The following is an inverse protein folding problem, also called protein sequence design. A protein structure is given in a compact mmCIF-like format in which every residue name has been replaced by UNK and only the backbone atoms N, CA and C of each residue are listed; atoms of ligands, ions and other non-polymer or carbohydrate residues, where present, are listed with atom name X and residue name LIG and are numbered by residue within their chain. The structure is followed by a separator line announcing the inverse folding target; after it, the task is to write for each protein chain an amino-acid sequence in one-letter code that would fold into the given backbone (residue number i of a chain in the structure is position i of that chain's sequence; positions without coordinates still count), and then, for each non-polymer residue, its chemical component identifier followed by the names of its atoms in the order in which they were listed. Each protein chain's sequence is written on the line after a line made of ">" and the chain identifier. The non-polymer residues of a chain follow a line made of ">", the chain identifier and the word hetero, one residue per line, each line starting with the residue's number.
data_IF_403767953013
#
_entry.id   IF_403767953013
#
_cell.length_a   1.000
_cell.length_b   1.000
_cell.length_c   1.000
_cell.angle_alpha   90.00
_cell.angle_beta   90.00
_cell.angle_gamma   90.00
#
_symmetry.space_group_name_H-M   'P 1'
#
loop_
_entity.id
_entity.type
_entity.pdbx_description
1 polymer ?
#
# COMPACT_ATOMS: atom_id res chain seq x y z
N UNK A 1 45.85 -37.32 -3.19
CA UNK A 1 45.88 -36.47 -3.90
C UNK A 1 44.64 -35.84 -3.29
N UNK A 2 44.30 -34.65 -2.51
CA UNK A 2 43.98 -34.01 -1.45
C UNK A 2 42.42 -33.94 -1.47
N UNK A 3 41.60 -34.76 -0.57
CA UNK A 3 40.38 -34.57 -0.01
C UNK A 3 39.65 -32.63 0.44
N UNK A 4 38.76 -32.80 -0.76
CA UNK A 4 38.71 -31.57 0.30
C UNK A 4 36.83 -31.26 0.25
N UNK A 5 36.50 -32.01 1.74
CA UNK A 5 35.10 -31.00 2.51
C UNK A 5 35.63 -31.11 4.01
N UNK A 6 35.93 -30.07 4.13
CA UNK A 6 35.28 -29.04 5.39
C UNK A 6 35.74 -27.33 5.33
N UNK A 7 34.83 -26.86 5.52
CA UNK A 7 35.59 -25.69 6.53
C UNK A 7 34.32 -24.73 5.55
N UNK A 8 33.07 -24.36 5.78
CA UNK A 8 32.31 -23.34 6.58
C UNK A 8 31.55 -23.69 7.68
N UNK A 9 31.00 -22.66 8.44
CA UNK A 9 30.69 -22.49 9.71
C UNK A 9 31.64 -22.92 10.95
N UNK A 10 31.73 -22.48 11.58
CA UNK A 10 32.40 -22.21 12.71
C UNK A 10 32.59 -21.12 13.16
N UNK A 11 32.31 -19.76 14.11
CA UNK A 11 32.14 -18.78 14.31
C UNK A 11 31.05 -18.21 15.26
N UNK A 12 30.29 -18.64 16.16
CA UNK A 12 29.83 -18.20 17.73
C UNK A 12 29.85 -19.13 18.55
N UNK A 13 31.02 -18.97 18.98
CA UNK A 13 31.19 -19.23 20.86
C UNK A 13 31.58 -17.96 21.78
N UNK A 14 31.63 -17.21 22.48
CA UNK A 14 31.95 -16.66 23.53
C UNK A 14 31.87 -15.38 23.57
N UNK A 15 30.47 -14.60 24.00
CA UNK A 15 30.57 -13.67 24.57
C UNK A 15 30.35 -13.40 26.07
N UNK A 16 31.10 -13.80 27.13
CA UNK A 16 31.39 -13.69 28.25
C UNK A 16 30.64 -11.91 28.91
N UNK A 17 29.51 -12.04 29.72
CA UNK A 17 28.97 -10.97 30.32
C UNK A 17 30.13 -10.23 31.60
N UNK A 18 30.32 -9.26 31.19
CA UNK A 18 30.90 -7.89 32.39
C UNK A 18 30.19 -6.99 31.72
N UNK A 19 29.09 -6.42 33.30
CA UNK A 19 28.39 -5.25 33.06
C UNK A 19 28.74 -4.57 34.29
N UNK A 20 29.71 -3.46 33.87
CA UNK A 20 29.80 -2.06 35.11
C UNK A 20 28.67 -1.16 34.71
N UNK A 21 27.81 -0.93 35.80
CA UNK A 21 26.83 -0.16 35.99
C UNK A 21 27.37 1.38 36.44
N UNK A 22 27.33 2.60 36.08
CA UNK A 22 27.74 3.75 36.62
C UNK A 22 26.60 4.58 36.42
N UNK A 23 25.89 4.94 37.59
CA UNK A 23 24.41 5.68 37.26
C UNK A 23 25.15 6.99 37.82
N UNK A 24 24.56 8.13 36.99
CA UNK A 24 24.55 9.42 37.07
C UNK A 24 23.32 10.15 35.98
N UNK A 25 22.39 10.77 36.78
CA UNK A 25 21.51 11.41 35.97
C UNK A 25 21.38 12.61 34.58
N UNK A 26 21.14 11.99 33.55
CA UNK A 26 20.74 12.71 32.37
C UNK A 26 19.57 11.71 31.35
N UNK A 27 18.03 12.16 31.80
CA UNK A 27 17.44 11.51 30.95
C UNK A 27 17.09 11.74 29.32
N UNK A 28 16.88 10.89 28.51
CA UNK A 28 16.88 10.68 26.93
C UNK A 28 17.71 10.42 26.13
N UNK A 29 18.94 9.92 26.79
CA UNK A 29 19.82 8.93 25.99
C UNK A 29 19.32 7.47 25.74
N UNK A 30 18.32 7.23 24.55
CA UNK A 30 18.25 5.99 24.59
C UNK A 30 19.49 5.53 24.20
N UNK A 31 20.07 4.39 25.29
CA UNK A 31 21.26 3.72 24.82
C UNK A 31 20.80 2.56 23.77
N UNK A 32 21.69 3.68 22.47
CA UNK A 32 21.99 3.12 21.41
C UNK A 32 23.07 1.94 21.48
N UNK A 33 23.62 1.70 22.10
CA UNK A 33 24.33 0.31 22.42
C UNK A 33 23.99 -0.98 22.34
N UNK A 34 22.83 -1.34 22.24
CA UNK A 34 22.29 -2.74 21.80
C UNK A 34 21.63 -2.28 20.52
N UNK A 35 21.32 -1.48 19.75
CA UNK A 35 20.96 -1.79 18.35
C UNK A 35 21.78 -1.90 17.56
N UNK A 36 21.48 -3.42 16.83
CA UNK A 36 22.41 -3.95 15.66
C UNK A 36 22.47 -3.13 14.28
N UNK A 37 21.21 -2.78 14.38
CA UNK A 37 20.98 -1.92 12.87
C UNK A 37 20.97 -0.50 13.22
N UNK A 38 21.76 0.70 13.69
CA UNK A 38 21.89 2.26 13.64
C UNK A 38 20.86 2.64 11.79
N UNK A 39 19.77 3.45 12.69
CA UNK A 39 19.18 3.72 11.56
C UNK A 39 20.35 5.13 11.01
N UNK A 40 19.77 5.05 9.66
CA UNK A 40 20.92 6.37 9.05
C UNK A 40 19.96 7.75 9.63
N UNK A 41 20.44 8.91 9.96
CA UNK A 41 19.99 10.19 9.62
C UNK A 41 20.00 10.66 8.63
N UNK A 42 19.06 10.42 7.53
CA UNK A 42 19.38 11.25 6.38
C UNK A 42 18.12 12.14 6.66
N UNK A 43 18.80 13.92 6.21
CA UNK A 43 18.35 14.70 6.07
C UNK A 43 17.53 14.52 4.87
N UNK A 44 16.39 15.26 5.16
CA UNK A 44 15.55 15.56 3.75
C UNK A 44 15.72 16.83 3.19
N UNK A 45 16.13 17.77 3.90
CA UNK A 45 16.11 18.74 3.04
C UNK A 45 18.06 18.94 2.60
N UNK A 46 18.84 18.48 2.74
CA UNK A 46 19.85 17.93 2.43
C UNK A 46 20.25 18.29 1.09
N UNK A 47 21.06 19.29 1.36
CA UNK A 47 21.53 20.21 0.24
C UNK A 47 22.32 19.51 -1.57
N UNK A 48 22.64 18.38 -1.07
CA UNK A 48 23.28 17.59 -2.10
C UNK A 48 22.27 16.59 -2.40
N UNK A 49 21.58 16.27 -1.89
CA UNK A 49 20.03 15.94 -2.72
C UNK A 49 18.75 16.45 -3.00
N UNK A 50 19.08 17.76 -2.76
CA UNK A 50 17.86 18.96 -3.25
C UNK A 50 18.54 19.21 -4.31
N UNK A 51 19.64 19.19 -4.95
CA UNK A 51 19.98 19.30 -6.48
C UNK A 51 19.17 18.35 -7.08
N UNK A 52 19.13 17.39 -7.11
CA UNK A 52 17.91 16.12 -7.94
C UNK A 52 16.69 16.74 -7.79
N UNK A 53 16.43 17.64 -6.56
CA UNK A 53 14.34 17.89 -6.36
C UNK A 53 13.85 18.82 -7.79
N UNK A 54 13.29 18.29 -8.30
CA UNK A 54 11.97 18.85 -9.12
C UNK A 54 10.94 18.98 -8.88
N UNK A 55 10.79 20.18 -8.58
CA UNK A 55 9.46 20.73 -7.86
C UNK A 55 8.49 20.68 -9.31
N UNK A 56 7.49 19.65 -9.19
CA UNK A 56 6.49 19.78 -10.40
C UNK A 56 5.46 20.96 -9.52
N UNK A 57 4.32 21.28 -10.71
CA UNK A 57 3.68 22.67 -10.91
C UNK A 57 2.83 21.91 -10.21
N UNK A 58 1.86 22.82 -9.43
CA UNK A 58 0.49 21.72 -8.74
C UNK A 58 -0.28 21.05 -9.78
N UNK A 59 -0.85 20.02 -9.46
CA UNK A 59 -1.98 19.19 -10.73
C UNK A 59 -3.32 20.05 -10.24
N UNK A 60 -3.96 21.18 -11.19
CA UNK A 60 -5.29 21.35 -10.94
C UNK A 60 -6.34 20.09 -11.30
N UNK A 61 -6.52 19.53 -10.54
CA UNK A 61 -7.96 18.82 -10.77
C UNK A 61 -9.21 19.41 -11.17
N UNK A 62 -9.73 19.24 -12.64
CA UNK A 62 -10.83 19.57 -12.80
C UNK A 62 -11.72 19.26 -11.64
N UNK A 63 -12.63 20.05 -11.29
CA UNK A 63 -13.87 19.75 -9.88
C UNK A 63 -14.55 19.23 -9.92
N UNK A 64 -14.79 18.35 -10.45
CA UNK A 64 -15.56 16.84 -11.13
C UNK A 64 -15.07 15.61 -9.95
N UNK A 65 -16.10 15.81 -8.97
CA UNK A 65 -15.96 15.18 -7.81
C UNK A 65 -16.13 13.35 -8.86
N UNK A 66 -15.38 12.16 -7.83
CA UNK A 66 -15.72 10.72 -7.89
C UNK A 66 -17.18 10.47 -8.34
N UNK A 67 -17.43 9.63 -9.41
CA UNK A 67 -19.13 9.10 -9.49
C UNK A 67 -19.44 7.58 -8.30
N UNK A 68 -17.73 7.81 -8.32
CA UNK A 68 -17.57 5.87 -7.34
C UNK A 68 -16.70 5.94 -6.48
N UNK A 69 -17.23 5.63 -4.97
CA UNK A 69 -16.35 5.46 -3.55
C UNK A 69 -16.32 4.20 -3.11
N UNK A 70 -15.58 3.65 -2.44
CA UNK A 70 -15.75 2.57 -1.53
C UNK A 70 -16.34 2.97 -0.08
N UNK A 71 -16.70 1.98 0.31
CA UNK A 71 -17.42 1.94 1.78
C UNK A 71 -17.52 0.92 2.40
N UNK A 72 -16.95 0.26 3.52
CA UNK A 72 -16.71 -1.03 4.37
C UNK A 72 -16.84 -1.94 2.93
N UNK A 73 -16.05 -1.89 2.18
CA UNK A 73 -16.09 -3.09 1.02
C UNK A 73 -16.42 -3.40 -0.36
N UNK A 74 -17.44 -2.31 -0.04
CA UNK A 74 -18.51 -2.44 -1.30
C UNK A 74 -18.35 -1.32 -1.86
N UNK A 75 -18.63 -1.01 -3.36
CA UNK A 75 -18.66 0.08 -4.44
C UNK A 75 -19.98 1.06 -3.65
N UNK A 76 -19.96 2.33 -4.13
CA UNK A 76 -21.13 2.83 -3.96
C UNK A 76 -20.65 4.32 -4.87
N UNK A 77 -22.17 4.36 -4.95
CA UNK A 77 -22.24 5.19 -6.50
C UNK A 77 -22.69 6.58 -5.44
N UNK A 78 -21.82 8.29 -5.91
CA UNK A 78 -22.03 9.16 -5.02
C UNK A 78 -23.62 9.89 -5.45
N UNK A 79 -23.95 10.36 -4.51
CA UNK A 79 -25.38 11.02 -5.24
C UNK A 79 -25.34 12.24 -6.00
N UNK A 80 -24.31 12.88 -5.95
CA UNK A 80 -24.30 14.13 -6.89
C UNK A 80 -23.53 13.41 -7.94
N UNK A 81 -23.33 12.79 -8.84
CA UNK A 81 -22.83 11.61 -9.61
C UNK A 81 -24.21 11.37 -9.77
N UNK A 82 -25.61 10.71 -9.28
CA UNK A 82 -26.49 10.23 -9.80
C UNK A 82 -27.57 11.34 -9.61
N UNK A 83 -27.47 12.15 -9.56
CA UNK A 83 -28.27 13.83 -9.60
C UNK A 83 -27.88 14.33 -11.20
N UNK A 84 -26.63 14.45 -11.45
CA UNK A 84 -26.03 14.81 -12.61
C UNK A 84 -26.16 13.73 -13.51
N UNK A 85 -25.85 12.23 -13.43
CA UNK A 85 -25.84 10.90 -14.62
C UNK A 85 -26.78 10.31 -14.50
N UNK A 86 -28.05 10.55 -15.01
CA UNK A 86 -28.89 9.53 -15.05
C UNK A 86 -28.87 8.31 -15.53
N UNK A 87 -28.77 7.28 -14.56
CA UNK A 87 -29.23 5.75 -15.15
C UNK A 87 -27.36 5.30 -15.76
N UNK A 88 -26.39 5.94 -15.33
CA UNK A 88 -25.02 5.69 -15.35
C UNK A 88 -24.98 4.29 -15.34
N UNK A 89 -23.87 3.53 -16.25
CA UNK A 89 -23.80 2.77 -15.95
C UNK A 89 -21.92 2.30 -16.23
N UNK A 90 -21.80 1.11 -15.29
CA UNK A 90 -20.23 1.01 -14.94
C UNK A 90 -19.65 -0.61 -15.13
N UNK A 91 -18.58 -0.47 -15.38
CA UNK A 91 -17.74 -1.65 -15.68
C UNK A 91 -16.51 -1.51 -14.71
N UNK A 92 -16.07 -2.37 -13.73
CA UNK A 92 -15.25 -2.73 -12.93
C UNK A 92 -14.11 -3.94 -13.29
N UNK A 93 -13.09 -3.24 -13.29
CA UNK A 93 -11.27 -3.98 -14.09
C UNK A 93 -10.88 -4.56 -12.43
N UNK A 94 -10.56 -5.34 -12.38
CA UNK A 94 -9.48 -5.81 -10.78
C UNK A 94 -8.20 -5.68 -11.39
N UNK A 95 -7.34 -4.81 -10.62
CA UNK A 95 -5.98 -4.35 -10.94
C UNK A 95 -5.25 -5.91 -10.22
N UNK A 96 -4.73 -6.08 -11.03
CA UNK A 96 -3.54 -7.53 -11.04
C UNK A 96 -2.18 -7.02 -11.30
N UNK A 97 -1.60 -7.49 -9.80
CA UNK A 97 0.08 -6.67 -10.00
C UNK A 97 0.62 -8.52 -10.52
N UNK A 98 1.77 -8.22 -11.39
CA UNK A 98 2.19 -8.82 -12.48
C UNK A 98 3.75 -9.05 -11.17
N UNK A 99 4.78 -10.17 -12.14
CA UNK A 99 5.71 -9.79 -11.24
C UNK A 99 6.95 -8.86 -11.28
N UNK A 100 7.49 -8.50 -10.64
CA UNK A 100 7.96 -7.19 -10.47
C UNK A 100 7.12 -5.76 -10.05
N UNK A 101 8.05 -4.83 -9.91
CA UNK A 101 7.30 -3.31 -9.52
C UNK A 101 6.58 -2.58 -10.08
N UNK A 102 6.94 -2.70 -11.84
CA UNK A 102 6.31 -2.08 -12.82
C UNK A 102 5.52 -2.50 -13.38
N UNK A 103 4.69 -3.77 -13.25
CA UNK A 103 4.19 -5.13 -14.24
C UNK A 103 2.88 -4.96 -13.76
N UNK A 104 1.14 -4.88 -14.09
CA UNK A 104 0.46 -4.61 -13.77
C UNK A 104 -0.85 -5.15 -14.70
N UNK A 105 -2.19 -6.00 -15.01
CA UNK A 105 -2.70 -6.08 -15.55
C UNK A 105 -3.82 -5.95 -15.02
N UNK A 106 -5.18 -5.60 -16.09
CA UNK A 106 -6.44 -5.86 -15.64
C UNK A 106 -7.14 -7.47 -15.62
N UNK A 107 -7.93 -7.79 -14.70
CA UNK A 107 -8.34 -9.23 -14.91
C UNK A 107 -9.50 -9.00 -15.75
N UNK A 108 -10.23 -9.85 -15.35
CA UNK A 108 -11.85 -10.24 -16.19
C UNK A 108 -12.72 -8.92 -15.47
N UNK A 109 -13.11 -8.17 -16.75
CA UNK A 109 -14.23 -7.23 -16.35
C UNK A 109 -15.29 -7.81 -15.23
N UNK A 110 -15.99 -6.94 -14.55
CA UNK A 110 -17.43 -7.38 -14.40
C UNK A 110 -18.42 -6.29 -14.77
N UNK A 111 -19.18 -6.70 -15.76
CA UNK A 111 -19.61 -5.36 -16.15
C UNK A 111 -20.72 -5.14 -15.75
N UNK A 112 -21.69 -3.92 -15.69
CA UNK A 112 -22.73 -3.39 -14.85
C UNK A 112 -22.86 -3.30 -13.30
N UNK A 113 -21.85 -3.26 -12.93
CA UNK A 113 -21.81 -3.08 -11.52
C UNK A 113 -22.81 -2.01 -10.80
N UNK A 114 -23.17 -2.55 -9.64
CA UNK A 114 -24.21 -2.31 -8.93
C UNK A 114 -23.86 -1.71 -7.31
N UNK A 115 -24.67 -0.62 -6.86
CA UNK A 115 -24.11 0.18 -5.61
C UNK A 115 -24.38 -0.81 -4.77
N UNK A 116 -23.31 -1.43 -4.10
CA UNK A 116 -23.29 -2.38 -2.84
C UNK A 116 -22.31 -3.50 -3.55
N UNK A 117 -22.31 -3.83 -5.06
CA UNK A 117 -21.41 -4.74 -4.73
C UNK A 117 -20.08 -5.05 -4.13
N UNK A 118 -19.70 -5.75 -4.12
CA UNK A 118 -18.34 -6.23 -3.33
C UNK A 118 -17.15 -6.13 -3.86
N UNK A 119 -16.07 -5.41 -3.32
CA UNK A 119 -14.75 -5.48 -4.41
C UNK A 119 -14.42 -6.76 -4.44
N UNK A 120 -13.74 -6.78 -5.43
CA UNK A 120 -12.70 -8.28 -5.63
C UNK A 120 -11.25 -8.17 -5.68
N UNK A 121 -10.54 -6.84 -5.67
CA UNK A 121 -9.15 -6.54 -5.43
C UNK A 121 -9.51 -5.14 -4.23
N UNK A 122 -8.22 -4.97 -3.79
CA UNK A 122 -8.06 -3.65 -3.36
C UNK A 122 -7.47 -2.45 -4.38
N UNK A 123 -7.08 -2.74 -5.79
CA UNK A 123 -7.14 -1.92 -6.77
C UNK A 123 -8.22 -2.35 -7.97
N UNK A 124 -8.53 -1.27 -8.08
CA UNK A 124 -9.34 -1.39 -9.46
C UNK A 124 -9.60 -0.25 -10.11
N UNK A 125 -9.34 -0.42 -11.75
CA UNK A 125 -9.92 0.68 -12.56
C UNK A 125 -11.65 0.34 -12.56
N UNK A 126 -12.30 1.56 -12.75
CA UNK A 126 -13.99 1.65 -13.10
C UNK A 126 -13.69 2.26 -14.24
N UNK A 127 -14.57 1.97 -15.21
CA UNK A 127 -15.31 2.79 -16.23
C UNK A 127 -16.65 2.95 -16.23
N UNK A 128 -17.23 4.31 -16.30
CA UNK A 128 -18.71 4.52 -16.08
C UNK A 128 -18.65 5.37 -17.15
N UNK A 129 -20.35 5.47 -17.61
CA UNK A 129 -21.15 6.69 -18.86
C UNK A 129 -22.13 6.13 -18.51
N UNK A 130 -22.79 7.76 -19.12
CA UNK A 130 -24.34 8.12 -19.35
C UNK A 130 -24.64 7.72 -20.63
N UNK A 131 -26.42 7.81 -20.74
CA UNK A 131 -26.61 7.71 -22.29
C UNK A 131 -26.13 9.31 -22.68
N UNK A 132 -25.73 10.48 -21.86
CA UNK A 132 -25.29 11.28 -22.21
C UNK A 132 -23.98 11.59 -22.88
N UNK A 133 -23.35 10.20 -22.78
CA UNK A 133 -21.73 10.38 -23.69
C UNK A 133 -20.70 10.65 -22.65
N UNK A 134 -21.17 11.04 -21.34
CA UNK A 134 -20.33 11.66 -20.25
C UNK A 134 -19.92 10.50 -19.67
N UNK A 135 -17.85 10.27 -19.69
CA UNK A 135 -17.48 8.98 -18.89
C UNK A 135 -16.73 9.69 -17.83
N UNK A 136 -16.78 8.57 -17.19
CA UNK A 136 -15.64 8.34 -15.90
C UNK A 136 -15.03 7.40 -15.68
N UNK A 137 -13.42 7.64 -16.33
CA UNK A 137 -12.64 6.37 -15.60
C UNK A 137 -11.83 6.67 -14.44
N UNK A 138 -11.23 5.90 -13.82
CA UNK A 138 -10.46 6.29 -12.70
C UNK A 138 -9.99 4.97 -12.02
N UNK A 139 -8.62 4.63 -11.48
CA UNK A 139 -8.12 4.17 -10.19
C UNK A 139 -8.46 4.25 -9.25
N UNK A 140 -9.25 3.64 -8.60
CA UNK A 140 -9.53 3.37 -6.76
C UNK A 140 -8.96 2.55 -6.44
N UNK A 141 -8.69 3.10 -4.92
CA UNK A 141 -8.33 1.75 -3.96
C UNK A 141 -9.10 1.66 -2.72
N UNK A 142 -9.31 0.63 -2.21
CA UNK A 142 -10.56 -0.09 -0.88
C UNK A 142 -9.57 -1.14 -0.46
N UNK A 143 -10.82 -1.57 0.66
CA UNK A 143 -10.00 -2.76 1.23
C UNK A 143 -11.07 -3.70 1.01
N UNK A 144 -10.84 -4.55 -0.29
CA UNK A 144 -11.38 -6.22 -0.36
C UNK A 144 -11.07 -6.82 0.82
N UNK A 145 -12.63 -7.15 1.17
CA UNK A 145 -13.21 -7.93 2.59
C UNK A 145 -12.91 -9.55 1.94
N UNK A 146 -11.84 -10.30 2.32
CA UNK A 146 -11.49 -11.58 1.64
C UNK A 146 -11.88 -12.54 3.41
N UNK A 147 -13.25 -13.29 3.03
CA UNK A 147 -13.27 -14.02 4.45
C UNK A 147 -12.71 -15.06 4.97
N UNK A 148 -11.71 -15.44 4.02
CA UNK A 148 -10.82 -16.93 4.38
C UNK A 148 -10.09 -16.01 5.49
N UNK A 149 -9.06 -14.70 5.39
CA UNK A 149 -7.88 -14.21 5.89
C UNK A 149 -8.80 -13.73 6.79
N UNK A 150 -10.18 -13.16 6.80
CA UNK A 150 -10.98 -12.77 8.04
C UNK A 150 -11.05 -14.08 9.09
N UNK A 151 -11.68 -14.83 8.81
CA UNK A 151 -11.38 -16.00 9.50
C UNK A 151 -10.40 -16.15 10.25
N UNK A 152 -9.25 -16.81 9.56
CA UNK A 152 -7.69 -17.10 10.21
C UNK A 152 -7.71 -16.03 11.13
N UNK A 153 -7.61 -14.70 11.31
CA UNK A 153 -7.74 -13.95 12.16
C UNK A 153 -8.28 -14.18 13.62
N UNK A 154 -9.68 -14.54 13.10
CA UNK A 154 -10.58 -14.69 14.08
C UNK A 154 -9.95 -15.71 15.16
N UNK A 155 -9.23 -17.07 14.45
CA UNK A 155 -9.02 -17.89 15.30
C UNK A 155 -7.56 -17.38 15.71
N UNK A 156 -6.85 -17.19 15.44
CA UNK A 156 -5.37 -16.67 16.38
C UNK A 156 -5.82 -15.20 17.39
N UNK A 157 -6.89 -15.13 17.43
CA UNK A 157 -7.05 -13.99 18.30
C UNK A 157 -6.90 -14.46 20.22
N UNK A 158 -5.70 -14.54 20.78
CA UNK A 158 -5.26 -14.40 21.93
C UNK A 158 -6.97 -14.87 23.02
#
# INVERSE_FOLDING_TARGET
>A
VVDMKKNMWNGFENINSDIYISNDGNKDARNNELQACIHSTLDVDDPIMMKFYKKMPPVFCKGEKNWVYVKNGTIQFSEEAKKRHENFQCDYYPLIRGPGDYKFSYGNPVEDIKEGSPLLSDFFKINCWDDKNSTYENIHAGIHVNTTIKERLKLTKP
#
